data_IF_730680373816
#
_entry.id   IF_730680373816
#
_cell.length_a   1.000
_cell.length_b   1.000
_cell.length_c   1.000
_cell.angle_alpha   90.00
_cell.angle_beta   90.00
_cell.angle_gamma   90.00
#
_symmetry.space_group_name_H-M   'P 1'
#
loop_
_entity.id
_entity.type
_entity.pdbx_description
1 polymer ?
#
# COMPACT_ATOMS: atom_id res chain seq x y z
N UNK A 1 20.75 9.67 38.40
CA UNK A 1 21.66 9.73 39.35
C UNK A 1 22.08 8.53 38.95
N UNK A 2 23.02 7.85 38.89
CA UNK A 2 23.66 5.74 38.38
C UNK A 2 23.36 5.26 40.00
N UNK A 3 22.64 4.56 39.71
CA UNK A 3 22.17 3.45 40.59
C UNK A 3 23.00 2.73 41.53
N UNK A 4 24.07 2.48 41.06
CA UNK A 4 25.46 1.95 41.53
C UNK A 4 26.20 3.16 42.20
N UNK A 5 26.35 4.10 42.14
CA UNK A 5 26.67 4.78 43.01
C UNK A 5 25.77 5.14 44.24
N UNK A 6 24.13 5.14 44.29
CA UNK A 6 23.40 5.55 45.22
C UNK A 6 23.73 4.12 46.55
N UNK A 7 23.79 2.99 45.87
CA UNK A 7 23.83 1.94 46.53
C UNK A 7 24.92 1.92 47.44
N UNK A 8 26.00 2.14 46.97
CA UNK A 8 27.83 2.10 47.52
C UNK A 8 27.67 3.23 48.32
N UNK A 9 26.95 4.56 48.84
CA UNK A 9 26.71 5.51 49.23
C UNK A 9 25.68 5.40 51.02
N UNK A 10 24.62 4.34 50.20
CA UNK A 10 23.67 3.48 51.33
C UNK A 10 24.66 2.56 51.75
N UNK A 11 25.20 1.55 51.29
CA UNK A 11 26.24 0.66 52.24
C UNK A 11 27.58 1.16 53.19
N UNK A 12 27.99 2.47 52.71
CA UNK A 12 28.84 3.38 53.54
C UNK A 12 27.80 3.57 54.85
N UNK A 13 26.63 4.42 54.45
CA UNK A 13 26.35 5.45 55.10
C UNK A 13 26.00 4.36 56.70
N UNK A 14 25.38 2.60 56.40
CA UNK A 14 24.84 1.91 57.01
C UNK A 14 26.42 1.42 58.10
N UNK A 15 27.47 1.46 56.87
CA UNK A 15 28.64 1.18 57.85
C UNK A 15 29.42 1.79 58.82
N UNK A 16 29.07 3.39 58.33
CA UNK A 16 29.13 3.78 59.19
C UNK A 16 28.13 4.63 61.11
N UNK A 17 26.90 4.34 60.45
CA UNK A 17 26.12 3.40 61.80
C UNK A 17 26.21 2.16 62.44
N UNK A 18 27.09 1.42 62.23
CA UNK A 18 27.48 0.02 62.62
C UNK A 18 29.42 0.91 63.56
N UNK A 19 29.73 1.60 63.32
CA UNK A 19 30.68 2.04 64.21
C UNK A 19 30.33 3.02 64.94
N UNK A 20 29.13 3.58 64.38
CA UNK A 20 28.52 4.60 65.61
C UNK A 20 28.21 3.68 66.67
N UNK A 21 27.21 2.83 66.35
CA UNK A 21 26.83 1.82 67.24
C UNK A 21 27.87 1.30 68.55
N UNK A 22 29.28 0.93 67.71
CA UNK A 22 30.06 0.39 68.53
C UNK A 22 30.50 1.25 69.35
N UNK A 23 30.32 2.88 68.92
CA UNK A 23 31.17 3.94 69.72
C UNK A 23 30.30 3.94 71.17
N UNK A 24 29.11 4.12 70.77
CA UNK A 24 28.06 4.30 71.76
C UNK A 24 27.80 2.93 72.78
N UNK A 25 28.18 2.02 72.40
CA UNK A 25 28.35 0.69 73.37
C UNK A 25 29.80 1.14 74.29
N UNK A 26 31.01 1.46 73.91
CA UNK A 26 32.07 2.47 74.78
C UNK A 26 31.50 2.75 75.59
N UNK A 27 31.07 3.94 75.02
CA UNK A 27 30.79 5.52 75.48
C UNK A 27 29.51 5.17 76.52
N UNK A 28 28.14 4.93 75.66
CA UNK A 28 26.72 4.96 76.79
C UNK A 28 26.78 4.26 77.20
N UNK A 29 27.33 2.73 76.69
CA UNK A 29 26.83 1.39 77.44
C UNK A 29 26.59 0.35 76.71
N UNK A 30 26.36 -0.51 76.87
CA UNK A 30 26.06 -1.83 76.24
C UNK A 30 24.22 -1.46 75.58
N UNK A 31 23.29 -1.33 76.79
CA UNK A 31 21.87 -1.36 76.09
C UNK A 31 21.95 0.00 75.26
N UNK A 32 22.44 1.15 75.54
CA UNK A 32 21.93 1.73 74.35
C UNK A 32 22.77 1.79 72.94
N UNK A 33 23.66 1.21 73.01
CA UNK A 33 24.27 1.15 71.89
C UNK A 33 24.37 -0.83 70.89
N UNK A 34 24.02 -1.29 71.98
CA UNK A 34 23.21 -2.50 71.10
C UNK A 34 21.72 -1.94 70.53
N UNK A 35 20.72 -1.47 71.18
CA UNK A 35 19.88 -1.14 70.85
C UNK A 35 19.68 -0.40 69.78
N UNK A 36 20.46 0.38 69.65
CA UNK A 36 21.00 1.50 68.47
C UNK A 36 21.69 0.86 67.28
N UNK A 37 22.08 -0.02 66.97
CA UNK A 37 22.90 -0.92 66.30
C UNK A 37 21.84 -2.10 65.77
N UNK A 38 20.73 -2.91 66.67
CA UNK A 38 19.84 -3.77 66.04
C UNK A 38 19.35 -3.03 65.16
N UNK A 39 18.54 -1.63 65.64
CA UNK A 39 17.50 -0.70 65.04
C UNK A 39 18.47 -0.20 63.64
N UNK A 40 19.39 -0.49 63.49
CA UNK A 40 20.14 -0.06 61.85
C UNK A 40 20.48 -1.01 61.32
N UNK A 41 20.83 -2.46 61.63
CA UNK A 41 20.52 -3.87 61.25
C UNK A 41 19.16 -4.23 60.73
N UNK A 42 17.90 -3.76 61.48
CA UNK A 42 16.81 -4.42 60.89
C UNK A 42 16.34 -3.85 59.67
N UNK A 43 16.77 -1.94 60.04
CA UNK A 43 16.66 -1.07 58.93
C UNK A 43 17.57 -1.75 57.42
N UNK A 44 18.58 -1.96 57.47
CA UNK A 44 19.57 -2.64 56.75
C UNK A 44 19.17 -3.85 55.74
N UNK A 45 18.43 -4.93 56.54
CA UNK A 45 17.93 -5.97 56.27
C UNK A 45 16.88 -5.42 54.76
N UNK A 46 15.78 -4.63 55.78
CA UNK A 46 14.90 -4.20 55.01
C UNK A 46 15.32 -3.52 53.73
N UNK A 47 16.17 -2.89 53.56
CA UNK A 47 16.45 -2.23 52.76
C UNK A 47 17.03 -3.26 51.43
N UNK A 48 17.85 -4.16 52.28
CA UNK A 48 18.31 -5.52 50.86
C UNK A 48 17.29 -6.55 50.30
N UNK A 49 16.89 -6.74 51.09
CA UNK A 49 14.78 -7.40 50.86
C UNK A 49 14.41 -6.13 49.58
N UNK A 50 14.17 -4.84 50.46
CA UNK A 50 13.67 -4.10 49.14
C UNK A 50 14.10 -4.39 47.75
N UNK A 51 15.52 -3.92 47.78
CA UNK A 51 17.09 -3.89 46.83
C UNK A 51 16.02 -5.08 46.05
N UNK A 52 16.64 -6.46 46.40
CA UNK A 52 16.15 -7.98 46.13
C UNK A 52 15.09 -7.75 45.61
N UNK A 53 13.50 -7.27 45.73
CA UNK A 53 12.53 -7.42 45.32
C UNK A 53 12.15 -6.43 43.92
N UNK A 54 12.99 -5.30 44.11
CA UNK A 54 12.88 -4.37 43.19
C UNK A 54 14.26 -5.48 41.81
N UNK A 55 14.91 -5.97 42.19
CA UNK A 55 15.72 -6.86 41.21
C UNK A 55 15.47 -8.01 40.89
N UNK A 56 13.72 -8.53 41.24
CA UNK A 56 13.55 -9.89 41.10
C UNK A 56 13.61 -10.08 39.68
N UNK A 57 13.87 -11.05 38.89
CA UNK A 57 14.06 -11.24 37.56
C UNK A 57 12.72 -11.00 36.95
N UNK A 58 11.56 -11.40 37.82
CA UNK A 58 10.56 -11.85 36.95
C UNK A 58 9.39 -11.05 36.70
N UNK A 59 9.21 -9.97 37.46
CA UNK A 59 8.77 -8.77 36.88
C UNK A 59 9.51 -7.72 35.88
N UNK A 60 10.70 -7.69 36.07
CA UNK A 60 11.61 -7.10 35.11
C UNK A 60 11.31 -7.36 33.90
N UNK A 61 11.44 -8.75 33.75
CA UNK A 61 11.33 -9.25 32.14
C UNK A 61 9.86 -9.35 31.55
N UNK A 62 8.80 -9.95 32.92
CA UNK A 62 7.80 -9.17 32.27
C UNK A 62 7.15 -8.12 31.53
N UNK A 63 7.60 -7.11 32.38
CA UNK A 63 7.33 -5.38 32.37
C UNK A 63 8.12 -5.56 31.07
N UNK A 64 9.11 -5.92 30.61
CA UNK A 64 10.15 -5.88 29.17
C UNK A 64 9.67 -6.57 28.06
N UNK A 65 8.57 -7.66 28.35
CA UNK A 65 8.56 -9.01 27.70
C UNK A 65 6.63 -7.85 26.85
N UNK A 66 6.16 -7.27 28.00
CA UNK A 66 4.53 -6.46 27.60
C UNK A 66 5.47 -5.63 27.00
N UNK A 67 6.16 -4.72 27.27
CA UNK A 67 6.54 -3.38 26.86
C UNK A 67 7.10 -3.64 24.84
N UNK A 68 8.21 -4.75 24.88
CA UNK A 68 8.54 -4.97 23.54
C UNK A 68 7.43 -5.83 22.63
N UNK A 69 6.60 -6.45 23.08
CA UNK A 69 5.02 -7.11 22.76
C UNK A 69 4.19 -6.14 22.41
N UNK A 70 3.70 -5.24 23.07
CA UNK A 70 3.13 -4.30 22.63
C UNK A 70 3.55 -3.28 21.34
N UNK A 71 4.60 -2.37 21.67
CA UNK A 71 5.61 -1.59 21.06
C UNK A 71 6.01 -2.47 19.54
N UNK A 72 6.47 -3.58 19.59
CA UNK A 72 6.63 -4.18 18.34
C UNK A 72 4.76 -4.62 17.54
N UNK A 73 4.27 -4.89 18.23
CA UNK A 73 3.15 -5.07 17.22
C UNK A 73 2.40 -3.97 17.04
N UNK A 74 2.67 -2.78 17.60
CA UNK A 74 1.44 -1.72 17.16
C UNK A 74 2.29 -1.46 16.15
N UNK A 75 3.84 -0.82 16.36
CA UNK A 75 4.71 0.00 15.04
C UNK A 75 5.05 -0.91 14.15
N UNK A 76 5.00 -2.36 14.30
CA UNK A 76 5.03 -3.50 12.68
C UNK A 76 3.97 -3.07 12.11
N UNK A 77 3.02 -3.86 12.71
CA UNK A 77 1.16 -3.92 12.67
C UNK A 77 1.35 -2.55 11.63
N UNK A 78 1.28 -1.69 12.10
CA UNK A 78 0.67 0.03 11.62
C UNK A 78 1.91 0.66 10.23
N UNK A 79 2.85 0.01 10.50
CA UNK A 79 4.00 0.48 9.78
C UNK A 79 4.01 -0.20 8.48
N UNK A 80 4.00 -1.49 8.85
CA UNK A 80 3.98 -2.39 7.52
C UNK A 80 2.94 -2.98 6.95
N UNK A 81 1.60 -2.13 7.40
CA UNK A 81 0.51 -2.67 6.59
C UNK A 81 0.16 -0.90 5.86
N UNK A 82 0.32 -0.21 6.36
CA UNK A 82 -0.16 0.97 5.69
C UNK A 82 1.46 1.38 4.78
N UNK A 83 2.72 0.95 4.75
CA UNK A 83 3.92 1.21 3.73
C UNK A 83 3.11 0.35 2.53
N UNK A 84 3.20 -1.02 2.98
CA UNK A 84 2.34 -2.55 1.89
C UNK A 84 1.19 -2.00 1.50
N UNK A 85 -0.17 -1.64 2.32
CA UNK A 85 -1.42 -1.19 1.31
C UNK A 85 -0.82 -0.23 0.49
N UNK A 86 0.19 1.18 1.02
CA UNK A 86 -0.41 2.20 0.08
C UNK A 86 0.67 2.07 -1.05
N UNK A 87 2.26 1.19 -0.74
CA UNK A 87 2.82 1.38 -1.67
C UNK A 87 2.37 0.21 -3.20
N UNK A 88 2.00 -0.41 -2.45
CA UNK A 88 2.06 -2.29 -3.64
C UNK A 88 0.59 -1.86 -4.32
N UNK A 89 -0.70 -1.06 -3.30
CA UNK A 89 -2.04 -0.78 -4.05
C UNK A 89 -1.79 0.06 -4.78
N UNK A 90 -0.82 1.30 -4.76
CA UNK A 90 -1.08 2.21 -5.27
C UNK A 90 -0.15 2.35 -7.10
N UNK A 91 1.04 1.70 -6.37
CA UNK A 91 2.07 1.10 -8.04
C UNK A 91 1.14 0.08 -8.78
N UNK A 92 0.90 -1.15 -7.93
CA UNK A 92 0.08 -1.99 -8.78
C UNK A 92 -0.94 -1.22 -9.73
N UNK A 93 -2.32 -0.47 -8.94
CA UNK A 93 -2.86 -0.26 -9.75
C UNK A 93 -2.52 1.02 -10.61
N UNK A 94 -1.53 1.73 -10.38
CA UNK A 94 -1.27 3.37 -11.25
C UNK A 94 -0.68 2.06 -12.68
N UNK A 95 0.25 1.33 -12.00
CA UNK A 95 1.35 0.71 -13.40
C UNK A 95 0.37 -0.28 -14.14
N UNK A 96 -0.91 -1.00 -13.58
CA UNK A 96 -1.64 -2.03 -14.39
C UNK A 96 -2.96 -1.00 -15.14
N UNK A 97 -3.09 0.02 -14.74
CA UNK A 97 -3.98 0.94 -15.29
C UNK A 97 -3.31 1.97 -16.82
N UNK A 98 -2.48 2.31 -16.31
CA UNK A 98 -1.75 3.29 -17.23
C UNK A 98 -0.97 2.35 -18.09
N UNK A 99 -0.25 0.97 -17.96
CA UNK A 99 0.35 0.88 -18.72
C UNK A 99 -0.65 -0.35 -19.89
N UNK A 100 -1.77 -0.91 -19.06
CA UNK A 100 -2.49 -2.18 -19.60
C UNK A 100 -3.22 -1.35 -20.44
N UNK A 101 -3.83 -0.46 -19.51
CA UNK A 101 -5.21 1.02 -20.47
C UNK A 101 -4.18 1.28 -22.23
N UNK A 102 -3.08 2.14 -21.87
CA UNK A 102 -2.88 2.83 -22.75
C UNK A 102 -2.06 1.67 -24.20
N UNK A 103 -1.89 0.43 -23.57
CA UNK A 103 -1.05 -0.70 -24.23
C UNK A 103 -2.58 -0.92 -25.18
N UNK A 104 -3.38 -1.41 -24.23
CA UNK A 104 -5.02 -2.20 -25.14
C UNK A 104 -5.09 -1.11 -25.99
N UNK A 105 -5.50 -0.16 -25.25
CA UNK A 105 -6.14 1.26 -26.32
C UNK A 105 -5.52 1.60 -27.42
N UNK A 106 -4.05 1.96 -27.84
CA UNK A 106 -3.49 2.28 -28.38
C UNK A 106 -2.96 0.88 -29.34
N UNK A 107 -2.89 -0.35 -29.15
CA UNK A 107 -2.90 -1.60 -30.08
C UNK A 107 -3.62 -1.97 -30.68
N UNK A 108 -4.78 -2.04 -29.69
CA UNK A 108 -6.29 -2.57 -29.83
C UNK A 108 -7.37 -1.49 -31.21
N UNK A 109 -6.98 0.08 -30.76
CA UNK A 109 -7.49 0.83 -31.30
C UNK A 109 -6.68 1.25 -33.03
N UNK A 110 -5.66 0.87 -33.14
CA UNK A 110 -4.85 1.07 -33.81
C UNK A 110 -4.84 0.02 -35.21
N UNK A 111 -4.91 -0.99 -34.45
CA UNK A 111 -4.65 -2.28 -35.11
C UNK A 111 -6.46 -2.49 -35.81
N UNK A 112 -7.05 -2.57 -35.17
CA UNK A 112 -8.80 -2.62 -35.44
C UNK A 112 -9.34 -1.16 -36.44
N UNK A 113 -8.77 0.15 -36.50
CA UNK A 113 -9.02 0.95 -36.95
C UNK A 113 -8.25 1.01 -38.43
N UNK A 114 -6.99 0.88 -38.77
CA UNK A 114 -5.84 0.63 -39.59
C UNK A 114 -6.84 -0.77 -40.65
N UNK A 115 -6.47 -2.15 -39.74
CA UNK A 115 -7.28 -3.05 -40.22
C UNK A 115 -8.74 -3.63 -41.07
N UNK A 116 -9.67 -3.00 -39.81
CA UNK A 116 -10.83 -2.98 -40.51
C UNK A 116 -11.73 -1.59 -41.15
N UNK A 117 -10.54 -0.61 -41.08
CA UNK A 117 -10.70 1.03 -41.81
C UNK A 117 -10.75 0.37 -42.84
N UNK A 118 -9.22 0.57 -43.30
CA UNK A 118 -8.83 -0.29 -44.80
C UNK A 118 -9.30 -1.03 -45.34
N UNK A 119 -9.42 -2.34 -44.94
CA UNK A 119 -10.36 -3.35 -45.04
C UNK A 119 -11.67 -3.59 -45.74
N UNK A 120 -12.50 -2.74 -44.80
CA UNK A 120 -13.77 -2.57 -45.25
C UNK A 120 -14.04 -1.24 -46.38
N UNK A 121 -13.12 0.32 -46.53
CA UNK A 121 -12.76 0.94 -47.30
C UNK A 121 -12.68 0.39 -48.42
N UNK A 122 -12.03 -0.59 -48.88
CA UNK A 122 -11.12 -1.52 -50.00
C UNK A 122 -11.90 -2.07 -50.37
N UNK A 123 -12.31 -3.11 -49.78
CA UNK A 123 -13.21 -4.32 -50.36
C UNK A 123 -14.41 -3.86 -50.46
N UNK A 124 -15.00 -3.02 -49.56
CA UNK A 124 -16.69 -2.65 -49.81
C UNK A 124 -16.81 -1.82 -51.03
N UNK A 125 -15.87 -0.94 -50.72
CA UNK A 125 -15.87 0.42 -51.85
C UNK A 125 -15.82 0.29 -52.98
N UNK A 126 -14.78 -0.85 -53.11
CA UNK A 126 -14.27 -1.35 -54.82
C UNK A 126 -16.01 -2.16 -55.25
N UNK A 127 -15.93 -3.11 -54.33
CA UNK A 127 -16.89 -4.18 -54.82
C UNK A 127 -18.75 -3.58 -55.27
N UNK A 128 -18.65 -2.23 -54.25
CA UNK A 128 -19.78 -1.42 -54.66
C UNK A 128 -19.77 -1.35 -55.37
N UNK A 129 -18.96 0.28 -55.58
CA UNK A 129 -18.28 0.91 -56.81
C UNK A 129 -18.32 -0.26 -58.37
N UNK A 130 -17.53 -0.90 -58.30
CA UNK A 130 -17.37 -1.79 -59.49
C UNK A 130 -19.03 -2.63 -60.14
N UNK A 131 -19.38 -3.72 -58.84
CA UNK A 131 -20.51 -4.15 -59.16
C UNK A 131 -22.07 -3.38 -59.29
N UNK A 132 -22.45 -2.64 -58.22
CA UNK A 132 -23.33 -1.39 -58.24
C UNK A 132 -23.63 -0.45 -59.60
N UNK A 133 -22.08 0.33 -59.63
CA UNK A 133 -21.39 1.15 -61.07
C UNK A 133 -21.65 0.45 -62.26
N UNK A 134 -21.23 -0.33 -62.67
CA UNK A 134 -21.57 -1.06 -63.45
C UNK A 134 -22.70 -1.55 -64.15
N UNK A 135 -23.37 -2.09 -63.05
CA UNK A 135 -24.96 -2.93 -63.10
C UNK A 135 -25.85 -2.06 -63.29
N UNK A 136 -25.85 -0.85 -62.49
CA UNK A 136 -27.06 0.24 -62.37
C UNK A 136 -26.57 0.82 -64.30
N UNK A 137 -25.18 1.46 -64.38
CA UNK A 137 -24.81 1.53 -65.87
C UNK A 137 -25.73 1.03 -67.10
N UNK A 138 -25.05 -0.27 -67.08
CA UNK A 138 -25.43 -1.20 -67.88
C UNK A 138 -27.18 -1.18 -67.72
N UNK A 139 -27.47 -1.34 -66.85
CA UNK A 139 -28.71 -1.29 -66.72
C UNK A 139 -29.64 -0.19 -67.57
N UNK A 140 -29.24 1.18 -66.81
CA UNK A 140 -29.57 2.18 -67.47
C UNK A 140 -29.92 2.28 -68.64
N UNK A 141 -28.44 1.87 -69.66
CA UNK A 141 -27.81 1.73 -70.92
C UNK A 141 -28.59 1.34 -71.82
N UNK A 142 -28.94 0.07 -71.30
CA UNK A 142 -29.41 -0.77 -72.19
C UNK A 142 -31.32 -0.64 -72.01
N UNK A 143 -31.89 -0.59 -71.04
CA UNK A 143 -33.07 -0.31 -70.72
C UNK A 143 -33.72 1.25 -70.85
N UNK A 144 -33.13 2.30 -70.81
CA UNK A 144 -33.51 3.50 -70.61
C UNK A 144 -33.27 3.86 -72.29
N UNK A 145 -32.27 3.58 -72.81
CA UNK A 145 -31.91 3.67 -74.21
C UNK A 145 -32.56 3.11 -74.80
N UNK A 146 -32.47 2.00 -75.11
CA UNK A 146 -33.38 0.67 -75.85
C UNK A 146 -34.78 1.60 -75.90
N UNK A 147 -35.43 1.78 -74.67
CA UNK A 147 -36.65 2.48 -74.29
C UNK A 147 -36.78 4.14 -75.10
N UNK A 148 -35.89 4.34 -74.87
CA UNK A 148 -36.09 5.68 -75.59
C UNK A 148 -35.98 6.00 -76.82
N UNK A 149 -34.87 5.04 -77.69
CA UNK A 149 -34.74 5.12 -78.99
C UNK A 149 -35.76 4.36 -79.70
N UNK A 150 -36.40 3.07 -78.98
CA UNK A 150 -37.69 2.61 -79.78
C UNK A 150 -38.81 3.91 -80.02
N UNK A 151 -39.39 4.29 -78.58
CA UNK A 151 -40.75 5.10 -77.89
C UNK A 151 -40.44 6.58 -78.71
N UNK A 152 -39.03 7.03 -78.69
CA UNK A 152 -38.63 8.54 -79.84
C UNK A 152 -38.94 8.27 -81.04
N UNK A 153 -38.28 7.11 -81.63
CA UNK A 153 -38.19 6.50 -83.00
C UNK A 153 -39.47 6.64 -83.46
N UNK A 154 -39.99 5.52 -82.93
CA UNK A 154 -41.24 5.29 -83.59
C UNK A 154 -42.56 6.32 -83.25
N UNK A 155 -42.34 7.45 -82.42
CA UNK A 155 -43.05 8.47 -82.35
C UNK A 155 -42.58 9.72 -83.30
N UNK A 156 -41.65 9.48 -83.60
CA UNK A 156 -40.90 10.73 -84.76
C UNK A 156 -41.12 10.33 -86.12
N UNK A 157 -40.66 8.88 -86.45
CA UNK A 157 -41.40 8.55 -87.62
C UNK A 157 -42.88 8.77 -87.84
N UNK A 158 -43.53 8.28 -87.11
CA UNK A 158 -45.01 8.35 -87.24
C UNK A 158 -45.32 9.76 -87.39
N UNK A 159 -44.74 10.69 -86.80
CA UNK A 159 -45.34 12.39 -86.84
C UNK A 159 -44.54 12.86 -88.14
N UNK A 160 -43.23 12.19 -88.45
CA UNK A 160 -42.78 12.58 -90.25
C UNK A 160 -43.40 12.13 -91.15
N UNK A 161 -44.07 10.79 -91.09
CA UNK A 161 -44.60 10.12 -92.32
C UNK A 161 -46.82 10.97 -92.36
N UNK A 162 -46.81 11.23 -91.01
CA UNK A 162 -47.94 12.27 -90.98
C UNK A 162 -48.55 13.51 -91.55
N UNK A 163 -46.86 14.38 -92.02
CA UNK A 163 -47.26 15.52 -92.20
C UNK A 163 -46.65 15.69 -93.60
#
# INVERSE_FOLDING_TARGET
MNPNRVDSIVDLTYGLLIAISVGLIVVAGNVVGLAFGFGVLVSYVLHVVWKMARFDPNWMTTAVKETVEETVNETVEETVNETVEKTVGETVEKTVDEKVGETVEKTVGETVEETVGETVEEKVGETVEKTVGETVEKTVEEKVGETVEETVGETVEKTVDET
#
